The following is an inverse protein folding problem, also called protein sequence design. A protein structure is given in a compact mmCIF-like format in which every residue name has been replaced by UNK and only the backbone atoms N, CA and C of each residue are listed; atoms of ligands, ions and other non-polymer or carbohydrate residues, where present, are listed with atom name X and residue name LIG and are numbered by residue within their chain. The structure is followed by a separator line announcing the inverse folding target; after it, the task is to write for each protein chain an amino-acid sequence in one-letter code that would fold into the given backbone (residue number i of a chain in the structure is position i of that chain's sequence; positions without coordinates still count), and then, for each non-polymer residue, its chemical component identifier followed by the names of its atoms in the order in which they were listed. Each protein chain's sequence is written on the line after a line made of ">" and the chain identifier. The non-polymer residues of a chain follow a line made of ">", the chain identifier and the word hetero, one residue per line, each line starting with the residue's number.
data_IF_693997465629
#
_entry.id   IF_693997465629
#
_cell.length_a   1.000
_cell.length_b   1.000
_cell.length_c   1.000
_cell.angle_alpha   90.00
_cell.angle_beta   90.00
_cell.angle_gamma   90.00
#
_symmetry.space_group_name_H-M   'P 1'
#
loop_
_entity.id
_entity.type
_entity.pdbx_description
1 polymer ?
#
# COMPACT_ATOMS: atom_id res chain seq x y z
N UNK A 1 9.85 3.40 -17.95
CA UNK A 1 8.89 3.28 -17.36
C UNK A 1 8.88 3.42 -15.84
N UNK A 2 9.19 4.84 -15.07
CA UNK A 2 8.44 5.01 -13.71
C UNK A 2 6.98 4.52 -13.64
N UNK A 3 7.07 3.90 -13.32
CA UNK A 3 5.44 3.73 -12.46
C UNK A 3 5.16 5.22 -11.32
N UNK A 4 5.40 6.41 -12.15
CA UNK A 4 4.79 7.62 -11.62
C UNK A 4 2.99 7.86 -11.35
N UNK A 5 2.93 6.91 -10.06
CA UNK A 5 1.86 7.09 -9.09
C UNK A 5 1.54 8.35 -9.02
N UNK A 6 0.83 8.51 -10.43
CA UNK A 6 0.18 9.82 -10.47
C UNK A 6 -1.03 10.42 -9.10
N UNK A 7 -0.65 10.71 -8.21
CA UNK A 7 -1.37 10.68 -6.93
C UNK A 7 -3.06 11.75 -7.43
N UNK A 8 -3.39 12.08 -8.38
CA UNK A 8 -4.70 12.89 -8.92
C UNK A 8 -5.10 11.71 -10.26
N UNK A 9 -4.37 10.44 -10.44
CA UNK A 9 -5.09 9.39 -11.09
C UNK A 9 -4.65 7.72 -10.78
N UNK A 10 -4.75 8.12 -8.85
CA UNK A 10 -4.89 6.90 -7.85
C UNK A 10 -6.13 6.49 -8.38
N UNK A 11 -6.30 5.03 -8.76
CA UNK A 11 -7.81 4.02 -8.10
C UNK A 11 -7.89 3.81 -7.13
N UNK A 12 -7.61 5.23 -6.33
CA UNK A 12 -7.83 4.21 -5.22
C UNK A 12 -8.56 5.41 -4.00
N UNK A 13 -10.10 5.10 -3.96
CA UNK A 13 -11.33 6.13 -3.46
C UNK A 13 -11.13 5.75 -2.47
N UNK A 14 -11.72 6.94 -1.52
CA UNK A 14 -12.01 6.71 -0.23
C UNK A 14 -12.88 5.07 0.38
N UNK A 15 -14.07 5.12 -0.38
CA UNK A 15 -14.59 3.84 -0.34
C UNK A 15 -13.76 2.16 -0.67
N UNK A 16 -12.95 2.65 -1.94
CA UNK A 16 -12.25 1.06 -1.78
C UNK A 16 -11.18 1.40 -0.71
N UNK A 17 -10.75 2.37 0.63
CA UNK A 17 -9.99 2.28 1.72
C UNK A 17 -10.53 1.38 2.48
N UNK A 18 -11.71 2.30 2.60
CA UNK A 18 -12.77 1.82 3.81
C UNK A 18 -12.78 -0.34 3.40
N UNK A 19 -12.81 -0.68 2.06
CA UNK A 19 -13.07 -1.61 1.85
C UNK A 19 -12.15 -2.54 1.92
N UNK A 20 -11.10 -1.96 2.01
CA UNK A 20 -9.63 -2.53 2.27
C UNK A 20 -9.53 -2.69 4.29
N UNK A 21 -10.03 -1.57 4.58
CA UNK A 21 -10.12 -2.26 6.02
C UNK A 21 -10.83 -2.69 6.48
N UNK A 22 -11.83 -3.42 6.18
CA UNK A 22 -13.28 -4.44 6.32
C UNK A 22 -12.38 -5.36 6.17
N UNK A 23 -12.11 -5.86 5.02
CA UNK A 23 -11.32 -6.87 4.70
C UNK A 23 -10.45 -7.21 5.58
N UNK A 24 -9.20 -6.42 5.99
CA UNK A 24 -8.36 -6.51 7.22
C UNK A 24 -9.18 -6.85 8.43
N UNK A 25 -10.12 -6.23 8.99
CA UNK A 25 -10.67 -6.60 9.92
C UNK A 25 -11.55 -8.11 10.15
N UNK A 26 -12.09 -8.21 8.93
CA UNK A 26 -13.09 -9.70 8.82
C UNK A 26 -11.89 -10.79 8.87
N UNK A 27 -10.40 -10.32 8.49
CA UNK A 27 -9.43 -11.71 8.13
C UNK A 27 -9.50 -11.74 9.66
N UNK A 28 -8.81 -10.56 10.48
CA UNK A 28 -8.61 -11.11 11.77
C UNK A 28 -9.71 -11.12 12.92
N UNK A 29 -10.68 -11.05 12.37
CA UNK A 29 -12.32 -11.43 13.42
C UNK A 29 -12.34 -13.23 13.69
N UNK A 30 -11.47 -13.64 12.67
CA UNK A 30 -11.85 -14.80 12.46
C UNK A 30 -10.76 -15.76 13.58
N UNK A 31 -9.93 -15.21 14.35
CA UNK A 31 -9.16 -15.02 15.44
C UNK A 31 -9.06 -13.54 16.33
N UNK A 32 -10.13 -13.53 17.36
CA UNK A 32 -10.54 -12.24 17.63
C UNK A 32 -9.48 -12.38 18.97
N UNK A 33 -8.99 -12.61 19.56
CA UNK A 33 -8.45 -13.10 21.10
C UNK A 33 -6.75 -12.80 20.48
N UNK A 34 -6.35 -13.70 19.69
CA UNK A 34 -4.75 -13.06 19.27
C UNK A 34 -4.84 -11.94 18.34
N UNK A 35 -5.61 -11.38 17.97
CA UNK A 35 -5.54 -10.25 17.40
C UNK A 35 -6.85 -8.96 17.23
N UNK A 36 -6.87 -8.67 18.77
CA UNK A 36 -7.49 -7.82 19.36
C UNK A 36 -7.05 -6.42 19.07
N UNK A 37 -5.55 -6.24 19.43
CA UNK A 37 -5.08 -4.98 18.98
C UNK A 37 -4.96 -4.59 18.32
N UNK A 38 -4.71 -5.38 16.95
CA UNK A 38 -4.89 -4.95 15.09
C UNK A 38 -6.15 -4.74 14.58
N UNK A 39 -6.98 -5.46 15.33
CA UNK A 39 -8.48 -4.94 15.03
C UNK A 39 -8.66 -3.68 15.61
N UNK A 40 -7.99 -3.54 16.72
CA UNK A 40 -8.38 -1.98 17.01
C UNK A 40 -7.67 -0.93 16.64
N UNK A 41 -6.28 -1.23 16.07
CA UNK A 41 -5.79 -0.16 14.97
C UNK A 41 -6.11 -0.14 13.95
N UNK A 42 -6.89 -0.81 13.40
CA UNK A 42 -7.19 -0.89 12.26
C UNK A 42 -8.54 -0.47 12.01
N UNK A 43 -9.27 -0.53 13.23
CA UNK A 43 -10.55 0.02 13.01
C UNK A 43 -10.30 1.84 13.33
N UNK A 44 -8.90 2.05 14.07
CA UNK A 44 -8.96 3.55 14.39
C UNK A 44 -8.46 3.62 12.58
N UNK A 45 -7.57 3.41 11.77
CA UNK A 45 -7.12 3.55 10.34
C UNK A 45 -8.26 3.81 9.57
N UNK A 46 -9.81 2.84 9.79
CA UNK A 46 -10.43 2.97 8.95
C UNK A 46 -11.62 4.48 9.60
N UNK A 47 -11.33 4.93 10.57
CA UNK A 47 -12.06 5.68 11.12
C UNK A 47 -11.72 7.13 10.76
N UNK A 48 -10.17 6.98 10.71
CA UNK A 48 -9.46 8.44 10.32
C UNK A 48 -9.89 8.80 8.60
N UNK A 49 -9.49 7.28 8.17
CA UNK A 49 -10.12 7.58 6.62
C UNK A 49 -11.51 8.10 6.54
N UNK A 50 -12.61 7.77 7.03
CA UNK A 50 -14.05 8.31 7.39
C UNK A 50 -14.15 9.52 7.62
N UNK A 51 -13.13 10.05 8.30
CA UNK A 51 -13.23 11.51 8.79
C UNK A 51 -12.44 12.50 8.04
N UNK A 52 -11.25 11.94 7.20
CA UNK A 52 -10.64 12.65 6.41
C UNK A 52 -11.21 13.64 5.71
N UNK A 53 -10.91 14.92 5.00
CA UNK A 53 -11.41 14.92 3.59
C UNK A 53 -10.71 14.30 2.25
N UNK A 54 -11.35 14.50 1.13
CA UNK A 54 -11.32 13.08 0.15
C UNK A 54 -9.95 13.93 -0.91
N UNK A 55 -9.79 15.34 -0.75
CA UNK A 55 -8.17 15.58 -1.15
C UNK A 55 -7.36 15.18 -0.11
N UNK A 56 -7.56 15.47 1.02
CA UNK A 56 -5.81 15.89 2.54
C UNK A 56 -6.42 14.02 2.36
N UNK A 57 -7.06 13.25 2.16
CA UNK A 57 -7.18 11.39 2.00
C UNK A 57 -5.96 11.05 0.79
N UNK A 58 -6.69 11.89 -0.44
CA UNK A 58 -6.14 11.89 -2.06
C UNK A 58 -4.21 12.03 -1.57
N UNK A 59 -3.75 13.16 -0.81
CA UNK A 59 -2.60 13.75 -0.70
C UNK A 59 -1.21 12.53 0.23
N UNK A 60 -2.25 12.19 0.96
CA UNK A 60 -1.71 11.14 1.97
C UNK A 60 -1.57 10.06 1.89
N UNK A 61 -2.70 9.64 0.87
CA UNK A 61 -2.64 7.77 0.42
C UNK A 61 -1.52 8.34 -1.17
N UNK A 62 -1.30 8.89 -1.62
CA UNK A 62 -0.83 9.18 -2.86
C UNK A 62 0.77 8.75 -2.37
N UNK A 63 1.02 9.72 -1.20
CA UNK A 63 3.26 9.34 -0.89
C UNK A 63 2.76 8.26 -0.12
N UNK A 64 2.26 7.43 1.06
CA UNK A 64 1.81 6.32 0.96
C UNK A 64 2.56 5.32 0.21
N UNK A 65 1.03 5.32 -1.00
CA UNK A 65 1.25 4.20 -2.13
C UNK A 65 2.62 4.50 -3.24
N UNK A 66 3.15 5.52 -3.40
CA UNK A 66 4.42 5.97 -4.03
C UNK A 66 5.62 5.96 -3.19
N UNK A 67 5.42 6.01 -2.15
CA UNK A 67 6.85 4.92 -1.00
C UNK A 67 6.67 3.62 -1.31
N UNK A 68 5.47 3.05 -0.97
CA UNK A 68 5.09 1.37 -1.06
C UNK A 68 5.76 0.82 -2.58
N UNK A 69 5.26 1.67 -3.47
CA UNK A 69 5.87 0.90 -5.32
C UNK A 69 7.41 1.01 -4.89
N UNK A 70 8.04 2.08 -4.89
CA UNK A 70 9.35 2.20 -4.61
C UNK A 70 10.04 0.98 -3.87
N UNK A 71 9.55 0.95 -2.65
CA UNK A 71 10.10 -0.29 -1.49
C UNK A 71 9.74 -1.49 -2.20
N UNK A 72 8.65 -1.71 -2.94
CA UNK A 72 8.79 -3.13 -3.09
C UNK A 72 9.81 -3.16 -4.44
N UNK A 73 9.74 -2.09 -5.30
CA UNK A 73 11.03 -2.23 -6.42
C UNK A 73 12.40 -2.60 -5.88
N UNK A 74 13.18 -1.75 -4.37
CA UNK A 74 13.80 -1.92 -4.25
C UNK A 74 14.20 -3.54 -3.39
N UNK A 75 12.93 -4.02 -2.99
CA UNK A 75 12.77 -5.68 -2.15
C UNK A 75 13.25 -6.29 -3.56
N UNK A 76 12.50 -5.75 -4.91
CA UNK A 76 12.52 -7.11 -5.67
C UNK A 76 14.46 -7.14 -6.19
N UNK A 77 14.83 -5.72 -6.37
CA UNK A 77 16.41 -5.96 -6.86
C UNK A 77 16.92 -6.37 -5.81
N UNK A 78 16.84 -6.40 -4.94
CA UNK A 78 17.49 -6.90 -3.47
C UNK A 78 17.44 -8.20 -3.37
N UNK A 79 16.24 -8.40 -3.66
CA UNK A 79 16.15 -10.19 -3.99
C UNK A 79 16.86 -11.10 -5.23
N UNK A 80 16.30 -9.91 -6.33
CA UNK A 80 17.27 -10.87 -7.97
C UNK A 80 18.53 -10.71 -7.96
N UNK A 81 19.52 -9.50 -6.78
CA UNK A 81 20.80 -9.91 -6.68
C UNK A 81 21.45 -10.74 -5.60
N UNK A 82 20.61 -11.43 -4.76
CA UNK A 82 20.59 -12.40 -3.78
C UNK A 82 20.71 -13.87 -5.05
N UNK A 83 19.81 -13.44 -5.77
CA UNK A 83 19.50 -14.64 -6.45
C UNK A 83 20.52 -14.90 -7.93
N UNK A 84 21.58 -14.14 -8.37
CA UNK A 84 21.75 -14.17 -9.47
C UNK A 84 21.19 -13.85 -10.62
N UNK A 85 19.67 -13.05 -10.41
CA UNK A 85 19.30 -13.61 -11.67
C UNK A 85 18.99 -11.86 -13.25
N UNK A 86 19.03 -11.99 -14.03
CA UNK A 86 19.65 -11.20 -14.95
C UNK A 86 18.26 -10.25 -15.63
N UNK A 87 17.15 -10.77 -15.18
CA UNK A 87 15.95 -9.86 -15.05
C UNK A 87 16.11 -8.51 -14.08
N UNK A 88 16.88 -8.48 -13.32
CA UNK A 88 17.34 -7.31 -12.47
C UNK A 88 18.21 -6.31 -13.33
N UNK A 89 18.85 -6.63 -13.73
CA UNK A 89 19.56 -5.62 -15.13
C UNK A 89 18.72 -5.30 -16.09
N UNK A 90 17.83 -5.99 -16.99
CA UNK A 90 16.70 -5.59 -17.26
C UNK A 90 15.88 -4.52 -17.13
N UNK A 91 15.20 -4.85 -15.78
CA UNK A 91 14.27 -4.20 -14.97
C UNK A 91 15.04 -2.50 -14.87
N UNK A 92 16.79 -2.62 -13.93
CA UNK A 92 17.15 -1.41 -14.25
C UNK A 92 17.14 -0.27 -15.68
N UNK A 93 17.23 -1.07 -16.64
CA UNK A 93 16.96 -0.48 -17.96
C UNK A 93 15.97 0.06 -18.23
N UNK A 94 14.63 -0.43 -17.79
CA UNK A 94 12.97 -0.02 -17.74
C UNK A 94 12.96 1.34 -16.89
N UNK A 95 13.37 0.96 -15.63
CA UNK A 95 13.29 2.45 -14.87
C UNK A 95 13.40 3.86 -15.22
N UNK A 96 14.84 3.59 -15.67
CA UNK A 96 15.15 4.78 -15.97
C UNK A 96 15.08 5.45 -17.57
#
# INVERSE_FOLDING_TARGET
>A
MVILVNPDRLALTKPEIVMFCDRVIAKWSKDTTRNAQNILAMNAVKTSVLWTDDETLKAVWGEITEWMYELLYENAMAQARGEGATWAETLKNVKY
#
